data_IF_540552384330
#
_entry.id   IF_540552384330
#
_cell.length_a   1.000
_cell.length_b   1.000
_cell.length_c   1.000
_cell.angle_alpha   90.00
_cell.angle_beta   90.00
_cell.angle_gamma   90.00
#
_symmetry.space_group_name_H-M   'P 1'
#
loop_
_entity.id
_entity.type
_entity.pdbx_description
1 polymer ?
#
# COMPACT_ATOMS: atom_id res chain seq x y z
N UNK A 1 -13.28 43.97 59.28
CA UNK A 1 -13.42 42.66 59.57
C UNK A 1 -14.17 41.32 58.75
N UNK A 2 -15.59 41.63 58.70
CA UNK A 2 -16.60 40.51 58.52
C UNK A 2 -16.17 40.20 56.94
N UNK A 3 -16.04 41.12 55.99
CA UNK A 3 -15.69 40.47 54.92
C UNK A 3 -14.29 39.38 54.55
N UNK A 4 -13.44 39.32 55.15
CA UNK A 4 -11.79 38.50 55.25
C UNK A 4 -12.46 37.09 55.75
N UNK A 5 -13.12 37.08 56.64
CA UNK A 5 -13.66 35.75 56.96
C UNK A 5 -14.49 35.39 56.30
N UNK A 6 -15.62 35.77 55.87
CA UNK A 6 -16.41 35.15 54.91
C UNK A 6 -15.57 34.56 53.63
N UNK A 7 -14.61 35.23 53.06
CA UNK A 7 -14.10 35.13 52.10
C UNK A 7 -13.39 33.89 52.27
N UNK A 8 -12.93 33.86 53.37
CA UNK A 8 -11.71 32.11 53.77
C UNK A 8 -12.70 31.21 53.88
N UNK A 9 -13.54 31.34 54.33
CA UNK A 9 -14.81 29.95 54.67
C UNK A 9 -15.43 29.60 53.19
N UNK A 10 -15.25 30.35 52.78
CA UNK A 10 -15.74 30.03 50.76
C UNK A 10 -14.66 29.00 50.00
N UNK A 11 -13.79 29.63 50.82
CA UNK A 11 -12.45 28.74 50.00
C UNK A 11 -11.84 27.77 50.72
N UNK A 12 -12.13 27.69 51.95
CA UNK A 12 -11.89 26.23 53.00
C UNK A 12 -13.05 25.15 52.08
N UNK A 13 -14.00 25.78 52.33
CA UNK A 13 -15.49 25.23 51.22
C UNK A 13 -15.02 24.37 50.30
N UNK A 14 -14.58 25.40 48.93
CA UNK A 14 -14.14 25.06 47.48
C UNK A 14 -12.98 23.76 47.73
N UNK A 15 -11.94 24.16 48.51
CA UNK A 15 -10.58 23.23 49.03
C UNK A 15 -11.17 21.82 49.89
N UNK A 16 -12.46 21.61 50.25
CA UNK A 16 -12.93 20.75 50.67
C UNK A 16 -13.43 19.84 49.22
N UNK A 17 -14.06 20.58 48.70
CA UNK A 17 -14.96 19.82 47.70
C UNK A 17 -13.68 19.27 46.79
N UNK A 18 -12.77 20.05 46.25
CA UNK A 18 -11.35 19.85 45.31
C UNK A 18 -10.77 18.40 45.61
N UNK A 19 -10.97 18.07 47.16
CA UNK A 19 -9.90 17.14 47.76
C UNK A 19 -11.31 15.89 47.65
N UNK A 20 -12.30 15.91 48.19
CA UNK A 20 -13.52 14.51 48.17
C UNK A 20 -13.59 14.90 46.34
N UNK A 21 -13.45 15.64 45.08
CA UNK A 21 -13.28 14.80 44.00
C UNK A 21 -12.14 14.27 43.62
N UNK A 22 -10.78 14.73 44.11
CA UNK A 22 -9.72 14.07 43.73
C UNK A 22 -9.89 12.43 44.36
N UNK A 23 -10.08 12.08 45.54
CA UNK A 23 -10.22 11.11 46.51
C UNK A 23 -10.79 9.95 45.52
N UNK A 24 -12.75 10.51 45.41
CA UNK A 24 -13.52 9.76 44.60
C UNK A 24 -12.87 9.67 42.61
N UNK A 25 -12.18 10.25 42.39
CA UNK A 25 -11.27 10.06 40.94
C UNK A 25 -10.21 8.93 41.42
N UNK A 26 -9.67 8.80 42.38
CA UNK A 26 -8.40 7.86 42.86
C UNK A 26 -8.91 6.62 42.94
N UNK A 27 -9.91 6.66 44.04
CA UNK A 27 -11.06 5.31 44.39
C UNK A 27 -11.39 4.78 43.07
N UNK A 28 -11.93 5.27 42.17
CA UNK A 28 -12.69 5.14 40.73
C UNK A 28 -11.18 4.42 39.54
N UNK A 29 -10.01 5.18 39.73
CA UNK A 29 -9.27 4.55 39.20
C UNK A 29 -8.59 3.40 39.66
N UNK A 30 -8.36 3.61 41.15
CA UNK A 30 -8.23 1.46 41.92
C UNK A 30 -9.21 0.76 41.44
N UNK A 31 -10.52 0.82 41.59
CA UNK A 31 -11.17 0.07 41.30
C UNK A 31 -11.14 -0.19 38.96
N UNK A 32 -11.22 0.73 38.71
CA UNK A 32 -11.04 0.40 36.93
C UNK A 32 -9.72 -0.55 36.93
N UNK A 33 -8.62 -0.28 37.88
CA UNK A 33 -7.71 -1.28 37.83
C UNK A 33 -7.70 -2.53 38.39
N UNK A 34 -8.20 -2.84 39.40
CA UNK A 34 -8.40 -3.92 40.07
C UNK A 34 -9.34 -4.59 38.95
N UNK A 35 -10.60 -4.28 38.53
CA UNK A 35 -11.58 -4.51 37.59
C UNK A 35 -10.91 -5.54 36.35
N UNK A 36 -10.01 -4.62 35.80
CA UNK A 36 -8.82 -4.86 34.57
C UNK A 36 -8.03 -6.01 35.06
N UNK A 37 -7.38 -5.98 36.06
CA UNK A 37 -6.65 -7.01 36.63
C UNK A 37 -7.32 -8.13 37.34
N UNK A 38 -8.43 -8.00 37.72
CA UNK A 38 -9.19 -9.55 37.21
C UNK A 38 -9.10 -10.14 36.45
N UNK A 39 -9.79 -9.85 35.58
CA UNK A 39 -9.95 -10.13 34.21
C UNK A 39 -8.85 -10.62 33.32
N UNK A 40 -7.57 -10.68 33.97
CA UNK A 40 -6.01 -10.56 33.23
C UNK A 40 -5.40 -11.83 33.32
N UNK A 41 -5.79 -12.60 34.65
CA UNK A 41 -5.41 -13.82 34.93
C UNK A 41 -5.90 -15.15 35.16
N UNK A 42 -5.85 -15.79 34.00
CA UNK A 42 -5.80 -17.33 33.60
C UNK A 42 -6.95 -17.94 33.70
N UNK A 43 -7.23 -18.03 32.39
CA UNK A 43 -7.83 -19.44 31.75
C UNK A 43 -8.62 -18.98 30.01
N UNK A 44 -8.10 -18.29 29.20
CA UNK A 44 -8.74 -18.81 27.90
C UNK A 44 -9.21 -20.02 27.88
N UNK A 45 -10.25 -20.27 27.98
CA UNK A 45 -11.35 -21.45 28.06
C UNK A 45 -10.63 -22.26 26.94
N UNK A 46 -10.88 -23.54 26.79
CA UNK A 46 -10.57 -24.46 25.99
C UNK A 46 -11.46 -24.44 24.80
N UNK A 47 -12.80 -23.82 25.20
CA UNK A 47 -13.47 -23.43 24.13
C UNK A 47 -13.03 -22.37 22.64
N UNK A 48 -12.57 -21.76 23.76
CA UNK A 48 -12.10 -20.44 22.89
C UNK A 48 -10.75 -20.85 22.35
N UNK A 49 -9.50 -21.78 22.80
CA UNK A 49 -8.66 -22.41 21.74
C UNK A 49 -9.02 -23.48 20.97
N UNK A 50 -9.98 -24.15 20.60
CA UNK A 50 -11.00 -24.76 19.86
C UNK A 50 -11.38 -23.71 18.68
N UNK A 51 -11.84 -23.17 18.75
CA UNK A 51 -12.43 -21.95 17.75
C UNK A 51 -11.10 -21.11 17.39
N UNK A 52 -10.09 -21.00 17.36
CA UNK A 52 -8.77 -20.09 17.03
C UNK A 52 -8.72 -21.54 16.24
N UNK A 53 -8.47 -22.93 16.96
CA UNK A 53 -8.21 -23.97 15.92
C UNK A 53 -9.00 -24.20 14.77
N UNK A 54 -10.09 -23.65 14.84
CA UNK A 54 -11.08 -23.86 13.66
C UNK A 54 -11.10 -23.31 12.38
N UNK A 55 -10.80 -21.95 13.22
CA UNK A 55 -10.26 -20.96 11.98
C UNK A 55 -9.25 -21.50 11.57
N UNK A 56 -8.16 -22.07 11.67
CA UNK A 56 -6.94 -22.38 10.70
C UNK A 56 -7.10 -22.96 10.44
N UNK A 57 -8.09 -24.26 10.56
CA UNK A 57 -8.52 -25.41 10.17
C UNK A 57 -9.25 -24.85 9.17
N UNK A 58 -10.35 -23.98 8.33
CA UNK A 58 -10.81 -23.19 7.43
C UNK A 58 -10.03 -23.05 6.55
N UNK A 59 -9.11 -21.73 7.19
CA UNK A 59 -8.16 -21.43 6.02
C UNK A 59 -7.39 -22.28 5.73
N UNK A 60 -6.66 -22.98 6.28
CA UNK A 60 -6.29 -24.36 5.48
C UNK A 60 -6.71 -25.05 4.43
N UNK A 61 -7.77 -25.17 4.70
CA UNK A 61 -9.13 -25.93 3.74
C UNK A 61 -9.06 -25.45 2.66
N UNK A 62 -9.31 -24.00 2.67
CA UNK A 62 -9.30 -22.61 1.36
C UNK A 62 -8.49 -22.67 0.94
N UNK A 63 -7.37 -23.02 1.37
CA UNK A 63 -5.97 -22.76 0.45
C UNK A 63 -6.05 -24.33 -0.09
N UNK A 64 -6.42 -25.12 -0.02
CA UNK A 64 -6.41 -26.93 -0.39
C UNK A 64 -4.93 -27.18 0.52
N UNK A 65 -3.97 -26.70 1.31
CA UNK A 65 -2.83 -27.42 1.83
C UNK A 65 -3.52 -28.79 2.77
N UNK A 66 -2.47 -29.54 3.33
CA UNK A 66 -1.93 -30.02 3.68
C UNK A 66 -1.30 -29.48 5.31
N UNK A 67 -1.68 -30.17 6.44
CA UNK A 67 -1.13 -29.82 8.10
C UNK A 67 0.52 -29.26 7.68
N UNK A 68 1.27 -30.51 6.94
CA UNK A 68 2.57 -30.23 7.07
C UNK A 68 3.04 -29.09 5.91
N UNK A 69 2.05 -28.89 4.85
CA UNK A 69 2.36 -27.93 3.92
C UNK A 69 2.22 -26.75 4.35
N UNK A 70 1.02 -26.21 5.43
CA UNK A 70 0.62 -25.34 5.74
C UNK A 70 1.48 -24.48 7.14
N UNK A 71 2.32 -25.68 7.99
CA UNK A 71 3.33 -25.25 8.83
C UNK A 71 4.39 -25.15 7.94
N UNK A 72 4.84 -25.75 6.69
CA UNK A 72 5.83 -25.26 6.24
C UNK A 72 5.71 -24.06 5.39
N UNK A 73 4.72 -23.29 4.94
CA UNK A 73 4.63 -22.39 4.06
C UNK A 73 4.23 -20.91 5.33
N UNK A 74 4.16 -21.30 6.37
CA UNK A 74 3.36 -20.19 7.60
C UNK A 74 4.94 -20.72 8.69
N UNK A 75 6.29 -20.92 7.93
CA UNK A 75 7.47 -20.89 9.32
C UNK A 75 6.85 -21.74 10.64
N UNK A 76 5.89 -22.46 10.71
CA UNK A 76 5.82 -23.33 12.05
C UNK A 76 6.57 -25.13 12.54
N UNK A 77 6.61 -24.94 13.41
CA UNK A 77 7.05 -26.49 13.55
C UNK A 77 5.85 -27.46 13.22
N UNK A 78 5.41 -28.57 12.61
CA UNK A 78 4.49 -28.65 12.43
C UNK A 78 4.00 -29.11 13.67
N UNK A 79 4.42 -30.20 14.41
CA UNK A 79 3.72 -30.59 16.12
C UNK A 79 3.10 -29.03 16.47
N UNK A 80 3.76 -28.19 16.42
CA UNK A 80 2.96 -26.78 16.88
C UNK A 80 2.00 -26.60 16.91
N UNK A 81 1.97 -26.43 15.26
CA UNK A 81 0.68 -26.11 14.61
C UNK A 81 -0.54 -26.94 14.73
N UNK A 82 -0.18 -28.65 14.37
CA UNK A 82 -1.37 -29.36 15.15
C UNK A 82 -1.99 -29.51 15.87
N UNK A 83 -1.42 -28.88 17.52
CA UNK A 83 -1.70 -28.69 18.22
C UNK A 83 -2.45 -27.73 18.75
N UNK A 84 -2.18 -26.43 18.10
CA UNK A 84 -2.99 -25.44 17.63
C UNK A 84 -3.92 -25.44 16.93
N UNK A 85 -4.23 -26.11 15.82
CA UNK A 85 -5.15 -26.22 15.07
C UNK A 85 -6.42 -27.20 16.15
N UNK A 86 -5.85 -27.97 16.71
CA UNK A 86 -6.65 -29.27 17.72
C UNK A 86 -7.23 -28.80 18.70
N UNK A 87 -6.46 -27.14 18.65
CA UNK A 87 -7.28 -26.88 19.80
C UNK A 87 -6.69 -27.01 21.48
N UNK A 88 -5.76 -27.68 21.51
CA UNK A 88 -4.77 -27.51 22.68
C UNK A 88 -3.99 -26.73 23.11
N UNK A 89 -3.35 -25.84 22.28
CA UNK A 89 -2.83 -24.71 22.21
C UNK A 89 -3.55 -23.33 21.84
N UNK A 90 -2.94 -22.52 22.73
CA UNK A 90 -3.38 -21.38 22.11
C UNK A 90 -2.69 -20.74 20.75
N UNK A 91 -3.10 -19.62 20.21
CA UNK A 91 -2.25 -18.99 18.81
C UNK A 91 -1.57 -17.24 19.72
N UNK A 92 -0.65 -17.01 19.97
CA UNK A 92 -0.13 -16.26 20.35
C UNK A 92 -0.42 -14.64 19.47
N UNK A 93 -0.11 -13.63 19.41
CA UNK A 93 -0.16 -12.49 19.19
C UNK A 93 0.92 -12.30 18.00
N UNK A 94 1.88 -12.66 18.31
CA UNK A 94 3.11 -12.61 17.03
C UNK A 94 2.83 -14.14 15.67
N UNK A 95 2.37 -15.17 16.19
CA UNK A 95 1.94 -16.06 15.44
C UNK A 95 0.90 -15.29 14.72
N UNK A 96 -0.29 -14.98 15.24
CA UNK A 96 -1.35 -14.74 14.39
C UNK A 96 -1.15 -13.48 13.34
N UNK A 97 -0.19 -12.62 13.78
CA UNK A 97 0.61 -11.47 12.73
C UNK A 97 1.14 -12.19 11.61
N UNK A 98 2.05 -13.31 12.22
CA UNK A 98 2.32 -13.99 10.88
C UNK A 98 2.21 -14.61 10.08
N UNK A 99 0.82 -15.20 10.76
CA UNK A 99 -0.33 -15.58 10.20
C UNK A 99 -0.85 -14.97 8.67
N UNK A 100 -1.19 -13.69 9.27
CA UNK A 100 -2.03 -12.71 8.78
C UNK A 100 -1.21 -12.05 7.21
N UNK A 101 -0.30 -11.82 7.82
CA UNK A 101 1.15 -11.21 7.03
C UNK A 101 1.54 -12.15 5.54
N UNK A 102 1.76 -13.55 6.06
CA UNK A 102 1.44 -14.21 5.53
C UNK A 102 0.61 -14.79 4.09
N UNK A 103 -0.79 -14.73 4.93
CA UNK A 103 -1.96 -15.41 4.17
C UNK A 103 -2.12 -13.67 3.24
N UNK A 104 -1.84 -12.73 3.18
CA UNK A 104 -2.01 -11.42 2.38
C UNK A 104 -1.07 -11.75 1.47
N UNK A 105 0.36 -11.40 1.77
CA UNK A 105 1.50 -11.44 0.63
C UNK A 105 1.37 -12.85 -0.17
N UNK A 106 1.14 -13.70 0.77
CA UNK A 106 1.07 -14.79 -0.69
C UNK A 106 0.06 -15.57 -1.37
N UNK A 107 -1.36 -15.08 -0.33
CA UNK A 107 -2.57 -15.93 -0.78
C UNK A 107 -3.58 -14.59 -1.31
N UNK A 108 -2.91 -13.41 -0.95
CA UNK A 108 -3.84 -12.25 -1.48
C UNK A 108 -5.20 -12.70 -0.54
N UNK A 109 -5.12 -13.10 0.66
CA UNK A 109 -6.21 -12.96 1.75
C UNK A 109 -6.16 -12.01 2.97
N UNK A 110 -7.02 -11.15 3.23
CA UNK A 110 -7.40 -10.52 4.26
C UNK A 110 -8.03 -10.99 5.26
N UNK A 111 -6.76 -11.52 6.24
CA UNK A 111 -7.40 -12.17 7.55
C UNK A 111 -7.01 -11.31 8.53
N UNK A 112 -7.95 -10.34 9.53
CA UNK A 112 -7.89 -9.72 10.56
C UNK A 112 -6.88 -10.55 11.27
N UNK A 113 -5.60 -10.05 12.12
CA UNK A 113 -5.29 -10.45 13.39
C UNK A 113 -5.80 -10.82 14.19
N UNK A 114 -7.04 -9.73 14.69
CA UNK A 114 -7.64 -9.86 15.89
C UNK A 114 -8.88 -10.91 15.61
N UNK A 115 -9.03 -11.12 14.14
CA UNK A 115 -10.31 -12.29 14.08
C UNK A 115 -9.77 -13.58 14.13
N UNK A 116 -8.53 -13.60 13.73
CA UNK A 116 -7.65 -15.16 13.90
C UNK A 116 -7.48 -14.91 16.21
N UNK A 117 -7.59 -14.20 16.47
CA UNK A 117 -7.64 -14.36 17.80
C UNK A 117 -8.55 -14.10 18.68
N UNK A 118 -10.19 -14.30 17.91
CA UNK A 118 -11.58 -13.46 18.56
C UNK A 118 -11.24 -12.59 19.60
N UNK A 119 -10.55 -11.39 18.63
CA UNK A 119 -9.97 -10.47 20.08
C UNK A 119 -11.63 -9.37 19.00
N UNK A 120 -11.94 -9.82 18.20
CA UNK A 120 -13.02 -9.18 17.43
C UNK A 120 -13.56 -10.06 16.16
N UNK A 121 -15.18 -9.62 16.25
CA UNK A 121 -15.83 -9.92 15.29
C UNK A 121 -15.77 -10.27 13.66
N UNK A 122 -15.03 -8.96 13.44
CA UNK A 122 -14.76 -8.70 11.95
C UNK A 122 -14.14 -9.61 10.85
N UNK A 123 -15.23 -9.99 10.15
CA UNK A 123 -14.91 -11.40 9.19
C UNK A 123 -13.79 -10.69 8.24
N UNK A 124 -12.71 -12.07 7.71
CA UNK A 124 -12.13 -12.37 6.56
C UNK A 124 -12.63 -11.40 5.33
N UNK A 125 -12.12 -10.46 5.01
CA UNK A 125 -12.18 -10.28 3.29
C UNK A 125 -11.55 -10.52 2.47
N UNK A 126 -12.22 -10.87 1.00
CA UNK A 126 -11.24 -11.01 0.08
C UNK A 126 -10.86 -9.98 -0.66
N UNK A 127 -9.25 -9.39 -1.38
CA UNK A 127 -8.89 -8.58 -1.70
C UNK A 127 -9.49 -7.73 -2.75
N UNK A 128 -10.39 -8.67 -3.93
CA UNK A 128 -11.44 -8.09 -4.79
C UNK A 128 -12.12 -7.52 -4.32
N UNK A 129 -12.73 -7.26 -3.28
CA UNK A 129 -14.47 -7.27 -2.91
C UNK A 129 -14.31 -5.90 -2.04
N UNK A 130 -12.60 -5.83 -1.70
CA UNK A 130 -12.89 -4.32 -0.63
C UNK A 130 -12.51 -3.00 -1.69
N UNK A 131 -12.87 -1.57 -0.97
CA UNK A 131 -12.42 -0.86 -1.33
C UNK A 131 -10.90 -0.31 -1.03
N UNK A 132 -10.15 0.40 -1.68
CA UNK A 132 -8.96 1.09 -1.35
C UNK A 132 -8.92 1.58 -0.10
N UNK A 133 -9.71 2.44 0.51
CA UNK A 133 -9.77 2.95 2.37
C UNK A 133 -10.01 1.17 3.21
N UNK A 134 -10.89 0.73 2.88
CA UNK A 134 -10.52 -0.43 3.74
C UNK A 134 -9.16 -0.93 3.55
N UNK A 135 -8.44 -1.69 2.61
CA UNK A 135 -7.74 -1.76 2.41
C UNK A 135 -6.00 -1.16 3.01
N UNK A 136 -6.17 0.06 3.48
CA UNK A 136 -4.99 0.89 3.70
C UNK A 136 -5.49 0.31 5.28
N UNK A 137 -6.87 0.90 5.82
CA UNK A 137 -7.03 0.59 7.39
C UNK A 137 -7.03 -0.65 7.58
N UNK A 138 -7.03 -2.17 6.77
CA UNK A 138 -6.83 -3.18 7.34
C UNK A 138 -5.44 -3.28 7.27
N UNK A 139 -4.40 -2.50 6.36
CA UNK A 139 -2.99 -2.73 6.57
C UNK A 139 -2.49 -1.80 7.92
N UNK A 140 -3.13 -1.09 7.88
CA UNK A 140 -2.46 -0.08 9.82
C UNK A 140 -3.38 -0.55 10.48
N UNK A 141 -4.12 -1.26 10.74
CA UNK A 141 -4.62 -1.86 11.87
C UNK A 141 -4.60 -3.55 12.13
N UNK A 142 -3.68 -4.09 11.47
CA UNK A 142 -3.18 -5.39 11.38
C UNK A 142 -1.43 -5.17 11.27
N UNK A 143 -0.87 -4.41 10.41
CA UNK A 143 0.13 -4.46 10.11
C UNK A 143 0.80 -3.18 10.61
N UNK A 144 1.55 -3.15 11.51
CA UNK A 144 2.51 -1.64 11.83
C UNK A 144 3.17 -1.54 10.66
N UNK A 145 2.55 0.05 9.67
CA UNK A 145 2.82 0.75 8.93
C UNK A 145 4.10 1.12 8.20
N UNK A 146 4.76 1.57 9.67
CA UNK A 146 6.27 1.32 9.24
C UNK A 146 7.13 0.57 9.22
N UNK A 147 6.85 -0.51 9.09
CA UNK A 147 6.98 -2.25 9.19
C UNK A 147 7.10 -2.45 7.78
N UNK A 148 5.34 -2.35 7.47
CA UNK A 148 5.14 -2.76 5.88
C UNK A 148 6.28 -1.96 4.84
N UNK A 149 5.87 -0.34 5.03
CA UNK A 149 6.66 0.70 4.84
C UNK A 149 8.56 0.26 4.40
N UNK A 150 8.84 -0.07 5.43
CA UNK A 150 10.63 -0.63 5.52
C UNK A 150 10.38 -2.00 4.61
N UNK A 151 9.65 -2.68 3.81
CA UNK A 151 9.29 -3.20 3.54
C UNK A 151 9.09 -3.21 1.84
N UNK A 152 9.73 -2.44 0.89
CA UNK A 152 9.40 -2.00 -0.61
C UNK A 152 8.49 -3.21 -1.09
N UNK A 153 8.92 -4.39 -0.97
CA UNK A 153 8.32 -5.33 -2.06
C UNK A 153 6.98 -5.88 -1.71
N UNK A 154 6.66 -5.83 -0.45
CA UNK A 154 5.36 -5.65 -0.41
C UNK A 154 4.62 -4.17 -0.41
N UNK A 155 4.84 -3.03 -0.15
CA UNK A 155 4.51 -1.66 -0.73
C UNK A 155 3.93 -2.05 -2.23
N UNK A 156 5.17 -2.02 -2.94
CA UNK A 156 5.33 -1.78 -4.51
C UNK A 156 4.06 -2.95 -5.09
N UNK A 157 3.89 -4.49 -4.41
CA UNK A 157 3.08 -4.99 -4.99
C UNK A 157 1.36 -4.56 -4.72
N UNK A 158 1.27 -4.19 -3.62
CA UNK A 158 0.29 -3.62 -3.06
C UNK A 158 -0.59 -2.73 -4.05
N UNK A 159 0.25 -1.25 -4.18
CA UNK A 159 0.45 -0.37 -5.00
C UNK A 159 -0.06 -0.72 -6.44
N UNK A 160 1.04 -2.03 -6.86
CA UNK A 160 0.23 -2.85 -8.30
C UNK A 160 -1.49 -3.75 -8.26
N UNK A 161 -1.29 -3.87 -7.44
CA UNK A 161 -3.07 -4.65 -7.51
C UNK A 161 -3.84 -3.47 -6.99
N UNK A 162 -3.53 -2.62 -6.30
CA UNK A 162 -4.81 -1.43 -6.08
C UNK A 162 -4.62 -0.76 -7.80
N UNK A 163 -3.42 -0.27 -8.72
CA UNK A 163 -3.81 0.04 -9.56
C UNK A 163 -4.48 -1.04 -10.62
N UNK A 164 -3.93 -2.03 -10.62
CA UNK A 164 -4.91 -2.62 -11.39
C UNK A 164 -6.75 -2.71 -11.34
N UNK A 165 -7.07 -2.60 -10.24
CA UNK A 165 -7.75 -2.95 -9.99
C UNK A 165 -8.82 -1.86 -10.23
N UNK A 166 -8.46 -0.44 -9.38
CA UNK A 166 -8.48 0.70 -9.97
C UNK A 166 -8.79 1.20 -11.83
N UNK A 167 -7.77 0.37 -12.32
CA UNK A 167 -7.62 1.06 -13.78
C UNK A 167 -6.92 0.08 -15.00
N UNK A 168 -8.34 -0.92 -14.92
CA UNK A 168 -7.71 -2.47 -15.42
C UNK A 168 -6.91 -2.28 -16.35
N UNK A 169 -6.93 -1.09 -17.52
CA UNK A 169 -6.22 -1.00 -18.63
C UNK A 169 -4.84 -0.67 -18.64
N UNK A 170 -4.55 -0.15 -17.07
CA UNK A 170 -3.47 0.21 -17.41
C UNK A 170 -2.08 -1.12 -16.74
N UNK A 171 -1.09 -1.30 -17.71
CA UNK A 171 -0.16 -2.31 -17.44
C UNK A 171 0.97 -2.05 -17.04
N UNK A 172 1.80 -3.14 -16.20
CA UNK A 172 2.77 -2.61 -15.39
C UNK A 172 4.14 -3.56 -15.77
N UNK A 173 5.42 -2.53 -15.93
CA UNK A 173 6.04 -3.50 -16.76
C UNK A 173 7.10 -3.45 -15.71
N UNK A 174 7.89 -4.59 -15.30
CA UNK A 174 9.20 -4.17 -14.48
C UNK A 174 10.67 -3.71 -15.61
N UNK A 175 11.27 -2.91 -15.09
CA UNK A 175 12.31 -2.42 -15.96
C UNK A 175 13.43 -3.42 -15.96
N UNK A 176 14.71 -3.78 -16.76
CA UNK A 176 14.71 -5.10 -17.16
C UNK A 176 16.36 -4.66 -17.18
N UNK A 177 16.79 -2.89 -17.11
CA UNK A 177 18.09 -2.77 -17.38
C UNK A 177 18.19 -1.20 -16.91
N UNK A 178 19.39 -0.55 -16.33
CA UNK A 178 19.73 0.73 -16.72
C UNK A 178 20.05 1.61 -17.05
N UNK A 179 19.64 1.13 -18.48
CA UNK A 179 19.68 2.30 -19.76
C UNK A 179 18.87 3.92 -19.68
N UNK A 180 18.04 4.14 -18.86
CA UNK A 180 17.71 4.96 -18.75
C UNK A 180 17.61 5.65 -17.47
N UNK A 181 18.01 7.14 -17.32
CA UNK A 181 18.57 7.81 -16.04
C UNK A 181 17.68 7.98 -14.90
N UNK A 182 16.50 7.69 -15.23
CA UNK A 182 15.37 7.69 -14.39
C UNK A 182 14.66 6.63 -13.67
N UNK A 183 15.09 5.36 -14.43
CA UNK A 183 14.54 4.37 -14.13
C UNK A 183 15.78 2.86 -13.63
N UNK A 184 15.84 2.38 -12.70
CA UNK A 184 16.30 1.35 -12.57
C UNK A 184 16.02 -0.05 -12.61
N UNK A 185 16.95 -1.03 -12.63
CA UNK A 185 16.56 -2.23 -13.08
C UNK A 185 15.61 -2.81 -11.64
N UNK A 186 14.68 -3.51 -11.80
CA UNK A 186 13.72 -3.63 -10.85
C UNK A 186 12.31 -3.06 -10.67
N UNK A 187 13.53 -2.22 -10.62
CA UNK A 187 11.46 -0.75 -10.39
C UNK A 187 10.29 -1.07 -11.41
N UNK A 188 9.73 -1.15 -10.83
CA UNK A 188 8.39 -1.18 -11.59
C UNK A 188 7.36 0.02 -11.88
N UNK A 189 6.44 0.16 -13.75
CA UNK A 189 6.53 1.59 -14.08
C UNK A 189 5.11 0.69 -14.06
N UNK A 190 3.83 2.02 -14.45
CA UNK A 190 2.51 1.71 -15.05
C UNK A 190 2.70 2.28 -16.36
N UNK A 191 1.69 1.73 -17.61
CA UNK A 191 1.80 2.51 -18.91
C UNK A 191 -0.08 1.67 -19.42
N UNK A 192 -0.14 2.67 -20.14
CA UNK A 192 -1.25 2.59 -20.93
C UNK A 192 -0.61 2.35 -22.96
N UNK A 193 -1.14 1.04 -23.34
CA UNK A 193 -1.35 1.22 -24.89
C UNK A 193 -1.35 2.30 -25.51
N UNK A 194 -1.15 2.47 -26.22
CA UNK A 194 -0.93 3.71 -27.53
C UNK A 194 -1.17 2.82 -28.66
N UNK A 195 -2.20 3.15 -29.68
CA UNK A 195 -2.32 2.75 -31.10
C UNK A 195 -1.30 3.38 -31.50
N UNK A 196 -0.25 2.42 -32.37
CA UNK A 196 0.79 2.82 -33.11
C UNK A 196 0.88 4.03 -34.27
N UNK A 197 -0.29 4.25 -34.73
CA UNK A 197 -0.64 5.43 -35.38
C UNK A 197 -0.82 6.64 -35.20
N UNK A 198 -1.03 6.75 -33.47
CA UNK A 198 -1.08 8.05 -32.80
C UNK A 198 0.04 7.93 -31.68
N UNK A 199 1.62 7.18 -32.19
CA UNK A 199 2.75 7.43 -31.17
C UNK A 199 3.38 8.46 -31.91
N UNK A 200 3.25 9.46 -32.99
CA UNK A 200 3.72 10.99 -33.18
C UNK A 200 3.44 11.45 -32.11
N UNK A 201 2.54 11.77 -31.23
CA UNK A 201 1.76 11.88 -30.91
C UNK A 201 2.75 12.65 -29.50
N UNK A 202 3.58 11.56 -28.80
CA UNK A 202 4.52 10.81 -27.80
C UNK A 202 5.91 11.32 -27.66
N UNK A 203 6.05 11.97 -29.04
CA UNK A 203 7.48 12.07 -29.22
C UNK A 203 8.61 12.63 -28.00
N UNK A 204 9.53 11.88 -27.69
CA UNK A 204 9.94 12.13 -26.25
C UNK A 204 9.15 11.64 -25.26
N UNK A 205 8.31 10.92 -25.00
CA UNK A 205 7.58 10.61 -24.40
C UNK A 205 8.23 8.95 -23.46
N UNK A 206 8.78 8.59 -22.54
CA UNK A 206 8.99 7.48 -21.86
C UNK A 206 7.76 6.18 -22.54
N UNK A 207 7.88 5.37 -22.99
CA UNK A 207 7.44 4.15 -23.40
C UNK A 207 7.43 3.19 -23.34
N UNK A 208 7.03 2.19 -23.01
CA UNK A 208 7.26 0.80 -22.96
C UNK A 208 7.20 0.25 -24.21
N UNK A 209 7.88 -0.18 -25.33
CA UNK A 209 8.03 -0.97 -26.69
C UNK A 209 8.31 -2.28 -26.60
N UNK A 210 7.74 -3.27 -26.73
CA UNK A 210 6.99 -4.63 -27.21
C UNK A 210 7.60 -4.57 -28.60
N UNK A 211 8.99 -5.17 -28.69
CA UNK A 211 9.11 -5.69 -30.16
C UNK A 211 8.67 -7.17 -30.60
N UNK A 212 8.93 -7.88 -29.93
CA UNK A 212 8.50 -9.52 -30.13
C UNK A 212 8.03 -9.62 -28.63
N UNK A 213 7.24 -11.33 -28.54
CA UNK A 213 6.25 -11.70 -27.31
C UNK A 213 6.96 -11.90 -26.41
N UNK A 214 8.44 -11.64 -26.43
CA UNK A 214 9.28 -12.12 -25.05
C UNK A 214 10.62 -10.50 -24.97
N UNK A 215 9.65 -9.74 -25.94
CA UNK A 215 11.03 -8.37 -25.44
C UNK A 215 10.24 -7.18 -25.38
N UNK A 216 10.24 -6.58 -24.02
CA UNK A 216 10.12 -5.50 -24.01
C UNK A 216 10.90 -4.27 -23.23
N UNK A 217 11.32 -3.18 -23.63
CA UNK A 217 11.73 -2.04 -23.29
C UNK A 217 11.47 -0.98 -23.05
N UNK A 218 11.89 -0.12 -22.03
CA UNK A 218 11.49 1.33 -21.49
C UNK A 218 12.90 2.22 -22.17
N UNK A 219 11.82 3.18 -23.34
CA UNK A 219 12.77 3.90 -23.73
C UNK A 219 11.87 5.30 -23.97
N UNK A 220 12.86 6.52 -24.30
CA UNK A 220 12.43 7.54 -24.81
C UNK A 220 11.80 7.28 -26.10
N UNK A 221 10.68 7.15 -27.02
CA UNK A 221 10.39 7.53 -28.11
C UNK A 221 10.27 8.49 -29.10
N UNK A 222 10.57 8.52 -30.17
CA UNK A 222 10.53 9.83 -31.31
C UNK A 222 10.04 9.07 -32.59
N UNK A 223 9.29 9.74 -33.55
CA UNK A 223 8.69 9.28 -34.45
C UNK A 223 9.32 10.40 -35.77
N UNK A 224 9.95 9.61 -36.09
CA UNK A 224 11.00 10.36 -37.64
C UNK A 224 10.84 9.44 -38.58
N UNK A 225 9.80 10.40 -39.59
CA UNK A 225 9.12 10.02 -40.78
C UNK A 225 8.45 8.72 -40.54
N UNK A 226 8.62 7.28 -41.49
CA UNK A 226 8.24 6.25 -40.77
C UNK A 226 8.80 5.37 -39.65
N UNK A 227 9.96 5.91 -39.01
CA UNK A 227 10.81 5.24 -38.42
C UNK A 227 10.74 5.64 -36.94
N UNK A 228 10.84 4.79 -35.71
CA UNK A 228 10.67 5.04 -33.99
C UNK A 228 12.06 4.71 -34.14
N UNK A 229 12.64 5.85 -33.64
CA UNK A 229 13.75 6.10 -33.02
C UNK A 229 13.68 6.20 -31.27
N UNK A 230 14.50 4.55 -30.81
CA UNK A 230 14.50 4.79 -29.68
C UNK A 230 15.36 4.98 -28.76
N UNK A 231 15.38 6.03 -27.67
CA UNK A 231 16.58 6.24 -26.88
C UNK A 231 16.84 6.27 -25.34
N UNK A 232 17.92 5.84 -24.61
CA UNK A 232 17.57 5.88 -23.30
C UNK A 232 18.40 6.82 -22.73
N UNK A 233 19.58 7.56 -22.79
CA UNK A 233 19.86 8.96 -22.93
C UNK A 233 21.12 9.34 -23.64
N UNK A 234 21.78 10.68 -23.87
CA UNK A 234 23.01 11.12 -24.49
C UNK A 234 24.08 10.22 -24.47
N UNK A 235 24.29 9.46 -25.76
CA UNK A 235 25.40 8.80 -25.42
C UNK A 235 25.05 7.22 -25.76
N UNK A 236 23.85 7.02 -25.75
CA UNK A 236 23.84 5.54 -26.12
C UNK A 236 23.22 5.45 -27.29
N UNK A 237 23.41 4.42 -28.20
CA UNK A 237 22.89 4.40 -30.05
C UNK A 237 21.74 3.93 -29.38
N UNK A 238 20.86 5.12 -30.45
CA UNK A 238 19.46 5.07 -30.34
C UNK A 238 19.14 3.17 -31.51
N UNK A 239 17.65 2.93 -31.03
CA UNK A 239 17.69 1.90 -31.82
C UNK A 239 16.26 2.02 -32.73
N UNK A 240 16.62 2.23 -33.89
CA UNK A 240 15.95 2.40 -35.10
C UNK A 240 15.02 0.99 -35.52
N UNK A 241 13.86 1.44 -35.02
CA UNK A 241 12.70 0.09 -35.59
C UNK A 241 11.96 1.02 -36.32
N UNK A 242 10.91 0.19 -38.00
CA UNK A 242 9.96 0.53 -38.45
C UNK A 242 8.47 0.08 -37.38
N UNK A 243 7.64 0.99 -37.54
CA UNK A 243 6.45 0.49 -36.54
C UNK A 243 5.84 -0.97 -37.04
N UNK A 244 5.90 -1.80 -37.99
CA UNK A 244 6.03 -3.03 -38.21
C UNK A 244 6.08 -4.12 -37.67
N UNK A 245 7.74 -3.39 -37.07
CA UNK A 245 8.74 -4.79 -35.88
C UNK A 245 8.36 -4.06 -34.56
N UNK A 246 7.35 -3.85 -33.96
CA UNK A 246 7.15 -2.93 -32.83
C UNK A 246 5.49 -4.02 -32.43
N UNK A 247 5.59 -4.74 -31.64
CA UNK A 247 4.54 -5.39 -31.36
C UNK A 247 3.05 -4.74 -30.99
N UNK A 248 3.86 -3.67 -29.34
CA UNK A 248 2.88 -2.67 -29.11
C UNK A 248 3.46 -1.46 -28.26
N UNK A 249 3.13 -0.10 -28.57
CA UNK A 249 3.65 0.67 -27.66
C UNK A 249 2.60 1.58 -26.60
N UNK A 250 3.52 1.05 -25.24
CA UNK A 250 2.93 1.63 -24.28
C UNK A 250 3.28 3.25 -23.77
N UNK A 251 2.53 3.97 -23.44
CA UNK A 251 3.01 5.76 -22.42
C UNK A 251 2.85 5.12 -21.35
N UNK A 252 4.03 5.59 -20.65
CA UNK A 252 4.50 5.68 -18.87
C UNK A 252 3.39 6.76 -18.46
N UNK A 253 2.44 6.63 -17.57
CA UNK A 253 1.90 6.94 -17.11
C UNK A 253 2.57 7.65 -15.37
N UNK A 254 2.78 6.64 -14.83
CA UNK A 254 3.49 7.54 -13.48
C UNK A 254 5.09 6.59 -13.42
N UNK A 255 5.97 7.36 -12.65
CA UNK A 255 7.60 7.54 -12.20
C UNK A 255 7.53 6.46 -11.20
N UNK A 256 8.13 5.26 -11.32
CA UNK A 256 8.60 4.75 -10.33
C UNK A 256 7.42 4.19 -8.88
N UNK A 257 7.50 3.23 -8.93
CA UNK A 257 6.91 2.15 -7.32
C UNK A 257 8.22 2.09 -6.82
N UNK A 258 8.64 3.44 -5.86
CA UNK A 258 9.71 3.36 -4.97
C UNK A 258 8.89 3.58 -3.84
N UNK A 259 9.30 3.04 -2.16
CA UNK A 259 8.51 2.99 -1.03
C UNK A 259 8.69 4.45 -0.26
N UNK A 260 8.32 5.83 -1.51
CA UNK A 260 8.33 6.96 -0.72
C UNK A 260 7.43 7.77 -1.02
N UNK A 261 6.38 7.50 -2.38
CA UNK A 261 5.56 8.67 -2.66
C UNK A 261 4.27 8.10 -3.24
N UNK A 262 3.37 7.80 -2.18
CA UNK A 262 2.30 7.37 -1.83
C UNK A 262 1.05 8.88 -1.78
N UNK A 263 1.60 9.89 -1.50
CA UNK A 263 0.49 11.04 -1.39
C UNK A 263 0.59 11.88 -2.93
N UNK A 264 1.82 12.00 -3.30
CA UNK A 264 1.74 12.35 -4.85
C UNK A 264 0.73 12.15 -6.15
N UNK A 265 0.63 10.92 -6.05
CA UNK A 265 0.06 10.03 -6.86
C UNK A 265 -1.81 10.50 -6.94
N UNK A 266 -2.14 10.69 -5.58
CA UNK A 266 -3.46 10.91 -5.26
C UNK A 266 -4.30 12.32 -5.00
N UNK A 267 -3.23 13.23 -4.70
CA UNK A 267 -3.36 14.59 -4.84
C UNK A 267 -4.13 14.61 -6.63
N UNK A 268 -3.66 14.11 -7.22
CA UNK A 268 -3.51 14.40 -8.94
C UNK A 268 -4.98 13.42 -9.05
N UNK A 269 -5.57 12.56 -8.45
CA UNK A 269 -6.96 12.05 -8.88
C UNK A 269 -8.21 13.05 -8.05
N UNK A 270 -7.97 13.44 -7.02
CA UNK A 270 -8.59 13.97 -6.14
C UNK A 270 -9.00 15.55 -6.35
N UNK A 271 -8.44 16.61 -7.37
CA UNK A 271 -8.98 17.23 -7.92
C UNK A 271 -9.99 17.74 -9.26
N UNK A 272 -10.42 16.51 -9.55
CA UNK A 272 -11.34 16.27 -10.49
C UNK A 272 -12.50 15.12 -10.13
N UNK A 273 -13.48 15.69 -9.04
CA UNK A 273 -14.43 14.87 -8.61
C UNK A 273 -15.61 16.03 -9.66
N UNK A 274 -16.43 15.22 -10.35
CA UNK A 274 -17.89 15.62 -10.77
C UNK A 274 -17.74 16.22 -12.30
N UNK A 275 -17.63 15.69 -13.04
CA UNK A 275 -17.89 15.42 -14.57
C UNK A 275 -17.32 14.17 -15.28
N UNK A 276 -18.11 12.99 -15.51
CA UNK A 276 -18.29 12.01 -16.67
C UNK A 276 -18.35 12.66 -17.75
N UNK A 277 -16.95 13.12 -18.68
CA UNK A 277 -16.99 13.74 -19.66
C UNK A 277 -15.39 13.87 -20.24
N UNK A 278 -15.78 12.94 -21.42
CA UNK A 278 -14.59 12.49 -22.29
C UNK A 278 -13.34 13.84 -21.64
N UNK A 279 -12.22 13.31 -21.20
CA UNK A 279 -11.23 13.48 -21.16
C UNK A 279 -10.64 14.16 -22.43
N UNK A 280 -10.74 15.28 -22.44
CA UNK A 280 -10.47 16.09 -24.26
C UNK A 280 -8.60 16.52 -23.68
N UNK A 281 -7.99 16.70 -25.19
CA UNK A 281 -7.04 16.25 -25.27
C UNK A 281 -6.02 17.50 -24.81
N UNK A 282 -7.08 19.05 -24.76
CA UNK A 282 -6.37 20.04 -23.86
C UNK A 282 -6.24 20.11 -22.25
N UNK A 283 -6.90 18.87 -21.49
CA UNK A 283 -6.37 18.55 -19.88
C UNK A 283 -5.52 17.85 -20.41
N UNK A 284 -4.70 16.88 -21.08
CA UNK A 284 -3.71 16.24 -21.07
C UNK A 284 -2.47 17.56 -21.21
N UNK A 285 -2.50 18.21 -22.10
CA UNK A 285 -2.10 19.04 -22.79
C UNK A 285 -1.70 19.77 -21.03
N UNK A 286 -2.11 20.39 -20.21
CA UNK A 286 -2.09 20.86 -19.26
C UNK A 286 -1.55 20.41 -17.97
N UNK A 287 -1.65 19.13 -18.30
CA UNK A 287 -0.80 17.95 -17.11
C UNK A 287 0.54 17.60 -17.26
N UNK A 288 0.98 18.22 -18.66
CA UNK A 288 2.15 18.05 -19.39
C UNK A 288 3.23 19.15 -19.22
N UNK A 289 2.30 20.44 -19.13
CA UNK A 289 2.68 21.84 -19.05
C UNK A 289 3.26 22.65 -17.48
N UNK A 290 2.47 21.45 -16.38
CA UNK A 290 2.65 22.22 -15.01
C UNK A 290 4.24 22.27 -13.86
N UNK A 291 4.71 21.07 -14.77
CA UNK A 291 5.85 20.50 -14.13
C UNK A 291 6.96 21.38 -14.69
N UNK A 292 6.74 22.51 -15.52
CA UNK A 292 8.11 23.10 -16.34
C UNK A 292 8.28 24.37 -15.57
N UNK A 293 7.95 25.16 -14.14
CA UNK A 293 8.16 26.31 -13.74
C UNK A 293 9.25 26.06 -12.39
N UNK A 294 10.21 25.79 -12.53
CA UNK A 294 11.17 26.36 -11.81
C UNK A 294 12.76 26.11 -12.15
N UNK A 295 13.40 26.71 -12.90
CA UNK A 295 14.93 27.36 -12.83
C UNK A 295 15.09 28.04 -14.56
N UNK A 296 14.70 29.47 -14.46
CA UNK A 296 15.54 30.70 -15.55
C UNK A 296 17.09 30.48 -14.93
N UNK A 297 17.05 29.82 -16.28
CA UNK A 297 18.72 29.50 -16.56
C UNK A 297 18.83 30.53 -18.04
N UNK A 298 19.60 31.55 -17.73
CA UNK A 298 20.47 32.51 -18.57
C UNK A 298 21.05 32.18 -19.86
N UNK A 299 20.00 31.82 -21.05
CA UNK A 299 20.63 31.27 -22.59
C UNK A 299 21.44 32.29 -22.77
N UNK A 300 22.76 32.11 -23.22
CA UNK A 300 23.36 33.15 -24.40
C UNK A 300 23.48 33.19 -25.72
N UNK A 301 23.32 34.14 -26.28
CA UNK A 301 23.15 33.78 -27.50
C UNK A 301 24.48 33.89 -28.30
N UNK A 302 24.16 33.23 -29.69
CA UNK A 302 25.20 32.73 -30.41
C UNK A 302 25.96 33.83 -30.91
N UNK A 303 25.90 34.78 -30.33
CA UNK A 303 27.18 36.19 -30.99
C UNK A 303 27.78 36.65 -30.14
N UNK A 304 28.47 35.22 -29.00
CA UNK A 304 29.19 35.65 -28.20
C UNK A 304 30.48 34.16 -28.08
N UNK A 305 30.56 33.74 -29.16
CA UNK A 305 31.37 32.32 -29.49
C UNK A 305 32.41 32.98 -31.08
#
# INVERSE_FOLDING_TARGET
MKKKEKMNKELLKKNKEVKNTQKEIKEDNINITKTNISEKKSCKSVKYKKEIGNRLFQIRKILGLTKDEFAKVFNFHVMKYIRIEDGHNGLNQKDAEWISFRLFNKFKKFIPTKWLLLENNEIPKDLYTSNKEDILQYLEDNFNLEKIKKDNTSCVFMEMILLKKFSPEVNIFMVTDNKMPEYKKGDYVSYLNIDKENCHKFNGCVCVITIDMNMSILRYVYQVGNYLVLTANLGVTPIILQPNQVASIGIVLSKRFNSIEFNDLLSDVKSEDNNSENITYEQMEKLSNTKTKNKKRKILSLNEI
#
